data_IF_227385640847
#
_entry.id   IF_227385640847
#
_cell.length_a   1.000
_cell.length_b   1.000
_cell.length_c   1.000
_cell.angle_alpha   90.00
_cell.angle_beta   90.00
_cell.angle_gamma   90.00
#
_symmetry.space_group_name_H-M   'P 1'
#
loop_
_entity.id
_entity.type
_entity.pdbx_description
1 polymer ?
#
# COMPACT_ATOMS: atom_id res chain seq x y z
N UNK A 1 18.45 -9.58 -7.18
CA UNK A 1 17.47 -7.93 -7.99
C UNK A 1 15.77 -8.75 -8.38
N UNK A 2 15.28 -7.70 -8.73
CA UNK A 2 14.29 -8.01 -9.47
C UNK A 2 14.31 -7.98 -10.59
N UNK A 3 13.67 -9.23 -11.72
CA UNK A 3 13.94 -9.62 -12.77
C UNK A 3 12.42 -8.99 -13.17
N UNK A 4 12.48 -7.64 -13.69
CA UNK A 4 11.44 -6.80 -14.35
C UNK A 4 12.13 -5.80 -14.99
N UNK A 5 11.28 -5.22 -16.29
CA UNK A 5 11.07 -4.25 -16.75
C UNK A 5 10.31 -3.30 -16.86
N UNK A 6 10.16 -2.02 -16.61
CA UNK A 6 9.50 -1.09 -16.04
C UNK A 6 9.20 -0.05 -17.59
N UNK A 7 7.91 0.81 -18.24
CA UNK A 7 8.78 1.62 -18.95
C UNK A 7 7.52 2.78 -18.50
N UNK A 8 7.28 3.78 -19.00
CA UNK A 8 6.74 5.04 -18.55
C UNK A 8 5.24 4.68 -19.57
N UNK A 9 4.15 4.61 -19.11
CA UNK A 9 2.87 5.01 -19.81
C UNK A 9 2.52 6.26 -20.15
N UNK A 10 1.62 6.53 -20.96
CA UNK A 10 1.15 8.11 -21.00
C UNK A 10 0.17 8.83 -19.93
N UNK A 11 -0.66 7.34 -19.65
CA UNK A 11 -1.45 7.87 -18.37
C UNK A 11 -1.14 7.61 -17.09
N UNK A 12 -1.58 8.66 -16.15
CA UNK A 12 -1.46 8.00 -14.67
C UNK A 12 -2.41 7.15 -14.28
N UNK A 13 -1.90 6.14 -13.29
CA UNK A 13 -3.07 5.38 -12.87
C UNK A 13 -3.16 5.74 -11.36
N UNK A 14 -4.62 6.30 -11.33
CA UNK A 14 -4.99 6.38 -9.37
C UNK A 14 -6.45 6.50 -9.37
N UNK A 15 -6.10 4.78 -8.91
CA UNK A 15 -7.29 4.17 -8.34
C UNK A 15 -6.97 3.73 -6.72
N UNK A 16 -8.17 3.58 -5.69
CA UNK A 16 -8.05 2.82 -4.50
C UNK A 16 -8.28 1.00 -5.34
N UNK A 17 -7.88 0.12 -4.46
CA UNK A 17 -7.62 -1.14 -4.87
C UNK A 17 -7.14 -1.65 -3.81
N UNK A 18 -8.07 -3.15 -3.73
CA UNK A 18 -7.92 -4.14 -2.50
C UNK A 18 -6.86 -5.53 -3.65
N UNK A 19 -6.01 -6.05 -2.40
CA UNK A 19 -5.16 -6.91 -2.94
C UNK A 19 -5.38 -7.85 -2.08
N UNK A 20 -4.73 -9.41 -2.53
CA UNK A 20 -4.61 -10.85 -1.82
C UNK A 20 -3.33 -10.98 -1.81
N UNK A 21 -2.05 -11.01 -0.94
CA UNK A 21 -0.75 -11.28 -1.11
C UNK A 21 -1.14 -13.30 -1.77
N UNK A 22 -0.08 -13.03 -2.52
CA UNK A 22 -0.02 -14.35 -3.56
C UNK A 22 0.81 -15.77 -2.32
N UNK A 23 0.19 -17.07 -2.76
CA UNK A 23 0.45 -18.07 -2.02
C UNK A 23 1.79 -18.93 -2.03
N UNK A 24 2.40 -18.42 -3.05
CA UNK A 24 4.03 -18.65 -3.13
C UNK A 24 4.66 -17.40 -2.61
N UNK A 25 4.86 -16.94 -1.49
CA UNK A 25 5.65 -16.22 -0.72
C UNK A 25 6.76 -17.09 -0.31
N UNK A 26 8.16 -16.41 0.22
CA UNK A 26 9.21 -16.58 0.44
C UNK A 26 8.87 -17.31 2.16
N UNK A 27 9.60 -18.47 2.60
CA UNK A 27 8.82 -19.43 4.01
C UNK A 27 8.99 -18.42 4.98
N UNK A 28 9.67 -17.14 4.98
CA UNK A 28 10.04 -16.65 6.15
C UNK A 28 8.97 -14.90 6.12
N UNK A 29 8.37 -15.08 5.12
CA UNK A 29 6.76 -14.14 4.73
C UNK A 29 5.97 -15.17 4.75
N UNK A 30 5.77 -16.78 4.91
CA UNK A 30 4.73 -17.19 4.45
C UNK A 30 3.41 -16.90 5.79
N UNK A 31 3.78 -16.36 6.41
CA UNK A 31 2.56 -15.53 7.56
C UNK A 31 1.58 -14.73 6.97
N UNK A 32 1.90 -13.90 5.76
CA UNK A 32 1.50 -12.97 4.92
C UNK A 32 0.61 -13.76 3.79
N UNK A 33 1.18 -14.88 3.66
CA UNK A 33 -0.05 -15.58 2.39
C UNK A 33 -1.36 -15.46 2.67
N UNK A 34 -1.89 -14.87 1.71
CA UNK A 34 -3.45 -15.14 1.14
C UNK A 34 -4.53 -13.48 2.19
N UNK A 35 -3.02 -12.74 3.23
CA UNK A 35 -3.85 -12.24 3.35
C UNK A 35 -4.51 -10.88 2.28
N UNK A 36 -5.43 -10.03 2.97
CA UNK A 36 -6.06 -8.87 2.24
C UNK A 36 -5.19 -7.49 2.89
N UNK A 37 -5.35 -6.94 1.46
CA UNK A 37 -4.51 -5.53 1.86
C UNK A 37 -5.28 -4.32 1.08
N UNK A 38 -5.34 -3.19 1.81
CA UNK A 38 -6.07 -2.56 0.42
C UNK A 38 -5.26 -1.46 0.93
N UNK A 39 -5.13 -0.44 -0.61
CA UNK A 39 -4.06 0.83 -0.82
C UNK A 39 -4.61 1.41 -1.64
N UNK A 40 -3.80 2.58 -2.68
CA UNK A 40 -3.90 2.67 -4.27
C UNK A 40 -2.74 2.66 -4.39
N UNK A 41 -2.81 2.90 -6.24
CA UNK A 41 -2.00 2.72 -7.22
C UNK A 41 -2.27 3.98 -7.65
N UNK A 42 -1.13 4.86 -7.66
CA UNK A 42 -0.30 6.19 -8.03
C UNK A 42 0.63 5.97 -9.31
N UNK A 43 0.87 5.85 -9.87
CA UNK A 43 2.12 5.44 -10.59
C UNK A 43 1.65 5.72 -12.24
N UNK A 44 2.71 6.16 -13.30
CA UNK A 44 3.05 5.92 -14.78
C UNK A 44 3.66 4.88 -15.12
N UNK A 45 4.16 3.53 -14.57
CA UNK A 45 5.05 2.79 -14.56
C UNK A 45 4.21 1.51 -15.49
N UNK A 46 4.50 0.91 -16.12
CA UNK A 46 4.12 -0.46 -16.55
C UNK A 46 4.98 -1.18 -16.61
N UNK A 47 5.08 -2.47 -15.81
CA UNK A 47 5.76 -3.02 -15.00
C UNK A 47 5.21 -4.76 -15.50
N UNK A 48 6.62 -5.28 -16.90
CA UNK A 48 6.63 -6.49 -16.44
C UNK A 48 7.84 -7.19 -16.08
N UNK A 49 7.11 -8.68 -15.58
CA UNK A 49 7.99 -9.62 -14.94
C UNK A 49 8.75 -10.01 -16.36
N UNK A 50 9.77 -10.47 -16.03
CA UNK A 50 10.35 -11.51 -17.10
C UNK A 50 10.23 -13.13 -16.22
N UNK A 51 9.88 -14.31 -16.91
CA UNK A 51 9.51 -15.02 -16.95
C UNK A 51 10.15 -15.86 -15.53
N UNK A 52 9.54 -16.97 -15.22
CA UNK A 52 9.59 -17.17 -13.60
C UNK A 52 9.88 -16.36 -12.57
N UNK A 53 9.91 -15.02 -12.53
CA UNK A 53 9.42 -14.03 -11.55
C UNK A 53 8.23 -14.04 -10.61
N UNK A 54 7.88 -14.88 -9.56
CA UNK A 54 6.75 -15.04 -9.23
C UNK A 54 5.70 -12.94 -8.74
N UNK A 55 4.55 -13.28 -9.26
CA UNK A 55 4.30 -12.07 -8.40
C UNK A 55 3.83 -12.06 -7.17
N UNK A 56 3.93 -10.60 -6.30
CA UNK A 56 3.73 -10.67 -4.56
C UNK A 56 2.22 -10.75 -4.33
N UNK A 57 1.27 -10.38 -4.99
CA UNK A 57 0.42 -9.88 -4.77
C UNK A 57 -0.76 -10.21 -6.12
N UNK A 58 -2.36 -10.31 -5.48
CA UNK A 58 -2.92 -9.73 -7.11
C UNK A 58 -3.74 -8.89 -6.32
N UNK A 59 -4.00 -8.01 -7.56
CA UNK A 59 -4.77 -6.21 -7.73
C UNK A 59 -5.98 -7.27 -8.09
N UNK A 60 -7.05 -6.64 -7.00
CA UNK A 60 -8.85 -6.61 -7.34
C UNK A 60 -9.25 -5.72 -8.35
N UNK A 61 -8.89 -5.53 -9.09
CA UNK A 61 -9.58 -4.64 -10.34
C UNK A 61 -10.45 -4.92 -11.28
N UNK A 62 -11.79 -4.22 -11.14
CA UNK A 62 -12.99 -4.61 -11.93
C UNK A 62 -13.53 -5.95 -12.24
N UNK A 63 -13.61 -6.20 -10.85
CA UNK A 63 -14.42 -7.77 -10.84
C UNK A 63 -12.86 -8.64 -11.04
N UNK A 64 -11.65 -8.76 -11.20
CA UNK A 64 -10.82 -9.53 -12.37
C UNK A 64 -9.45 -9.10 -11.08
N UNK A 65 -8.71 -10.44 -11.23
CA UNK A 65 -7.53 -10.46 -9.76
C UNK A 65 -6.43 -10.47 -11.25
N UNK A 66 -5.52 -9.44 -11.31
CA UNK A 66 -4.35 -8.72 -11.68
C UNK A 66 -2.87 -8.72 -11.14
N UNK A 67 -2.20 -10.19 -11.32
CA UNK A 67 -0.97 -10.26 -10.87
C UNK A 67 -0.11 -9.07 -10.62
N UNK A 68 0.30 -8.20 -9.15
CA UNK A 68 1.13 -7.15 -9.15
C UNK A 68 2.25 -7.78 -8.47
N UNK A 69 3.24 -6.28 -8.68
CA UNK A 69 4.47 -6.49 -7.92
C UNK A 69 5.55 -7.98 -8.67
N UNK A 70 6.79 -8.34 -7.82
CA UNK A 70 7.91 -8.99 -7.86
C UNK A 70 8.81 -9.21 -6.86
N UNK A 71 9.28 -10.55 -6.99
CA UNK A 71 10.27 -11.38 -6.01
C UNK A 71 11.13 -11.75 -6.40
N UNK A 72 12.30 -11.42 -5.38
CA UNK A 72 13.75 -11.93 -6.50
C UNK A 72 13.75 -13.56 -6.24
N UNK A 73 14.65 -13.95 -7.07
CA UNK A 73 15.04 -15.63 -6.79
C UNK A 73 15.49 -15.93 -5.33
N UNK A 74 15.98 -15.05 -4.72
CA UNK A 74 15.87 -15.37 -3.20
C UNK A 74 15.37 -14.97 -2.30
N UNK A 75 14.03 -14.71 -2.45
CA UNK A 75 13.01 -14.10 -1.75
C UNK A 75 13.35 -13.35 -0.89
N UNK A 76 14.42 -12.01 -0.86
CA UNK A 76 14.79 -11.21 -0.29
C UNK A 76 14.46 -9.99 -0.20
N UNK A 77 13.91 -9.65 -1.99
CA UNK A 77 13.50 -8.63 -2.28
C UNK A 77 12.48 -8.69 -2.75
N UNK A 78 11.32 -7.35 -2.52
CA UNK A 78 10.01 -7.90 -3.60
C UNK A 78 9.38 -6.40 -3.47
N UNK A 79 8.81 -6.26 -4.72
CA UNK A 79 8.29 -4.69 -5.16
C UNK A 79 6.66 -5.25 -5.39
N UNK A 80 5.97 -4.09 -5.47
CA UNK A 80 4.50 -4.12 -5.77
C UNK A 80 4.38 -2.22 -6.02
N UNK A 81 3.05 -1.90 -6.80
CA UNK A 81 2.75 -0.62 -6.92
C UNK A 81 1.70 0.14 -6.35
N UNK A 82 1.28 -1.16 -5.52
CA UNK A 82 0.64 -0.46 -4.25
C UNK A 82 0.81 0.01 -2.76
N UNK A 83 0.59 0.73 -2.91
CA UNK A 83 0.79 2.11 -2.00
C UNK A 83 -0.25 1.43 -0.66
N UNK A 84 0.10 1.60 0.62
CA UNK A 84 -0.49 1.69 1.69
C UNK A 84 0.05 -0.08 2.13
N UNK A 85 0.74 -0.71 1.16
CA UNK A 85 0.61 -2.20 2.16
C UNK A 85 1.27 -2.35 3.49
N UNK A 86 2.19 -1.72 3.78
CA UNK A 86 2.46 -1.63 5.21
C UNK A 86 1.95 -0.62 6.69
N UNK A 87 0.41 0.00 5.88
CA UNK A 87 -0.68 0.19 6.93
C UNK A 87 -1.28 -0.98 7.07
N UNK A 88 -1.19 -1.84 6.91
CA UNK A 88 -2.04 -3.17 6.90
C UNK A 88 -1.60 -3.78 8.12
N UNK A 89 -2.06 -3.84 9.41
CA UNK A 89 -1.22 -4.04 10.66
C UNK A 89 -0.94 -5.66 10.87
N UNK A 90 -1.61 -6.29 10.07
CA UNK A 90 -1.80 -8.16 9.43
C UNK A 90 -0.60 -8.38 9.02
N UNK A 91 -0.37 -7.53 7.82
CA UNK A 91 1.04 -7.37 7.12
C UNK A 91 1.88 -7.11 7.58
N UNK A 92 1.98 -6.12 7.94
CA UNK A 92 3.43 -5.24 8.68
C UNK A 92 3.70 -6.43 10.12
N UNK A 93 2.87 -7.43 10.49
CA UNK A 93 2.88 -7.94 11.86
C UNK A 93 3.80 -9.23 11.26
N UNK A 94 3.05 -10.09 10.39
CA UNK A 94 3.67 -10.90 9.25
C UNK A 94 5.23 -10.62 8.85
N UNK A 95 5.24 -9.64 8.35
CA UNK A 95 6.83 -8.91 7.56
C UNK A 95 8.02 -9.25 8.86
N UNK A 96 7.27 -8.57 9.77
CA UNK A 96 8.61 -8.36 11.08
C UNK A 96 8.25 -9.23 11.70
N UNK A 97 7.54 -10.65 12.13
CA UNK A 97 7.52 -11.94 12.84
C UNK A 97 8.70 -12.12 11.72
N UNK A 98 8.19 -12.81 10.48
CA UNK A 98 9.64 -13.16 9.85
C UNK A 98 10.84 -13.22 9.87
N UNK A 99 10.57 -11.69 10.24
CA UNK A 99 12.67 -11.16 10.03
C UNK A 99 12.88 -11.19 11.94
N UNK A 100 12.29 -11.50 12.35
CA UNK A 100 12.15 -11.62 13.78
C UNK A 100 13.27 -13.19 13.98
N UNK A 101 12.00 -14.42 13.25
CA UNK A 101 12.30 -15.43 13.39
C UNK A 101 13.49 -15.77 12.72
N UNK A 102 13.73 -14.97 11.47
CA UNK A 102 15.08 -15.10 10.42
C UNK A 102 16.70 -15.15 11.83
N UNK A 103 15.95 -13.59 12.98
CA UNK A 103 17.01 -13.51 13.67
C UNK A 103 17.35 -14.34 14.52
N UNK A 104 16.17 -15.04 15.40
CA UNK A 104 16.09 -16.00 16.58
C UNK A 104 15.37 -15.39 17.34
N UNK A 105 14.49 -14.33 17.07
CA UNK A 105 13.78 -13.69 18.09
C UNK A 105 12.29 -14.16 17.68
N UNK A 106 11.54 -14.60 18.97
CA UNK A 106 10.61 -15.25 19.27
C UNK A 106 9.52 -14.22 18.43
N UNK A 107 8.72 -14.15 17.72
CA UNK A 107 7.12 -13.78 16.97
C UNK A 107 6.63 -12.47 18.97
N UNK A 108 6.05 -11.67 18.26
CA UNK A 108 5.30 -10.42 19.15
C UNK A 108 3.93 -10.52 18.54
N UNK A 109 2.88 -10.74 19.90
CA UNK A 109 1.47 -10.63 19.31
C UNK A 109 0.89 -9.28 19.14
N UNK A 110 0.11 -9.28 18.04
CA UNK A 110 -0.30 -7.97 17.41
C UNK A 110 -1.82 -7.32 19.04
N UNK A 111 -1.28 -6.16 18.91
CA UNK A 111 -2.03 -4.89 20.08
C UNK A 111 -2.35 -3.81 19.26
N UNK A 112 -1.65 -4.07 17.96
CA UNK A 112 -1.27 -2.38 17.94
C UNK A 112 -2.51 -2.37 16.64
N UNK A 113 -4.02 -1.43 16.45
CA UNK A 113 -4.37 -1.02 15.33
C UNK A 113 -3.94 0.38 14.80
N UNK A 114 -2.92 0.67 14.14
CA UNK A 114 -2.23 1.66 13.65
C UNK A 114 -2.79 2.41 12.92
N UNK A 115 -4.12 1.81 12.09
CA UNK A 115 -5.36 2.43 11.38
C UNK A 115 -6.09 3.54 12.16
N UNK A 116 -6.43 3.04 13.57
CA UNK A 116 -7.03 4.11 14.11
C UNK A 116 -6.30 4.80 15.26
N UNK A 117 -4.62 4.61 15.39
CA UNK A 117 -4.04 5.42 16.09
C UNK A 117 -3.83 6.54 14.62
N UNK A 118 -3.28 6.37 13.66
CA UNK A 118 -3.60 7.30 12.86
C UNK A 118 -4.67 8.17 12.53
N UNK A 119 -5.48 7.72 12.48
CA UNK A 119 -7.02 8.55 12.26
C UNK A 119 -7.17 8.80 13.44
N UNK A 120 -7.07 9.01 14.96
CA UNK A 120 -7.06 9.77 16.08
C UNK A 120 -5.89 10.93 15.63
N UNK A 121 -4.92 10.98 15.31
CA UNK A 121 -3.88 12.36 15.08
C UNK A 121 -4.18 12.30 14.39
N UNK A 122 -5.41 12.01 12.74
CA UNK A 122 -5.84 12.88 11.96
C UNK A 122 -6.77 14.14 12.75
N UNK A 123 -7.71 13.35 13.30
CA UNK A 123 -8.84 14.22 13.87
C UNK A 123 -8.37 15.20 14.81
N UNK A 124 -7.18 14.77 15.45
CA UNK A 124 -6.55 15.73 16.83
C UNK A 124 -6.07 17.36 15.73
N UNK A 125 -5.59 16.91 14.96
CA UNK A 125 -4.99 18.18 14.04
C UNK A 125 -6.11 19.01 13.09
N UNK A 126 -7.29 17.89 12.71
CA UNK A 126 -8.01 18.90 12.02
C UNK A 126 -9.23 19.74 13.24
N UNK A 127 -8.80 19.14 14.41
CA UNK A 127 -9.05 19.93 15.37
C UNK A 127 -8.89 21.19 15.99
N UNK A 128 -7.34 20.93 15.92
CA UNK A 128 -6.71 22.26 16.46
C UNK A 128 -6.61 23.03 15.32
N UNK A 129 -6.76 23.03 13.82
CA UNK A 129 -6.84 23.70 12.87
C UNK A 129 -8.68 24.48 12.41
N UNK A 130 -9.36 23.71 13.11
CA UNK A 130 -10.53 24.08 13.36
C UNK A 130 -10.44 25.08 14.30
N UNK A 131 -10.28 24.95 15.32
CA UNK A 131 -9.67 26.24 16.75
C UNK A 131 -8.96 27.30 16.25
N UNK A 132 -7.87 26.89 15.51
CA UNK A 132 -7.14 28.41 15.39
C UNK A 132 -6.79 29.42 13.75
N UNK A 133 -7.70 28.25 13.27
CA UNK A 133 -8.19 28.89 11.36
C UNK A 133 -9.12 28.69 11.37
N UNK A 134 -9.21 30.14 10.46
CA UNK A 134 -10.76 30.53 10.18
C UNK A 134 -11.21 30.23 9.30
N UNK A 135 -11.73 28.40 9.40
CA UNK A 135 -12.03 27.30 8.27
C UNK A 135 -13.30 28.19 7.63
N UNK A 136 -14.16 28.56 8.25
CA UNK A 136 -15.48 29.46 7.69
C UNK A 136 -15.19 30.18 6.32
N UNK A 137 -13.98 31.18 6.83
CA UNK A 137 -13.91 32.06 6.27
C UNK A 137 -12.86 31.68 4.68
N UNK A 138 -12.22 30.52 5.05
CA UNK A 138 -11.25 29.97 3.68
C UNK A 138 -12.26 29.33 3.10
N UNK A 139 -13.57 28.45 3.11
CA UNK A 139 -14.51 27.71 2.28
C UNK A 139 -15.40 28.92 1.82
N UNK A 140 -15.60 30.63 2.49
CA UNK A 140 -16.06 31.27 1.66
C UNK A 140 -15.51 31.76 0.84
N UNK A 141 -14.24 32.47 0.64
CA UNK A 141 -13.38 32.65 -0.55
C UNK A 141 -13.12 31.71 -1.14
N UNK A 142 -12.87 30.16 -1.43
CA UNK A 142 -13.22 29.02 -1.79
C UNK A 142 -14.16 28.91 -3.20
N UNK A 143 -15.32 29.12 -2.33
CA UNK A 143 -16.88 29.49 -3.14
C UNK A 143 -16.82 30.97 -3.82
N UNK A 144 -16.23 30.95 -3.43
CA UNK A 144 -16.72 33.16 -4.30
C UNK A 144 -15.39 32.59 -5.28
N UNK A 145 -14.36 32.20 -5.21
CA UNK A 145 -13.51 32.16 -6.65
C UNK A 145 -13.60 31.18 -7.16
N UNK A 146 -14.97 31.22 -8.61
CA UNK A 146 -15.09 29.82 -9.87
C UNK A 146 -14.38 30.32 -10.55
N UNK A 147 -13.38 29.65 -11.49
CA UNK A 147 -12.54 29.47 -12.20
C UNK A 147 -13.30 30.32 -13.36
N UNK A 148 -12.87 30.86 -14.28
CA UNK A 148 -13.86 31.28 -15.55
C UNK A 148 -13.64 29.55 -16.49
N UNK A 149 -14.20 29.24 -16.73
CA UNK A 149 -14.58 28.12 -17.75
C UNK A 149 -13.54 28.88 -18.80
N UNK A 150 -12.46 28.12 -19.05
CA UNK A 150 -11.67 28.21 -20.66
C UNK A 150 -12.54 27.32 -21.23
#
# INVERSE_FOLDING_TARGET
MLKTVTHFAQHKTTTQVQATLGSALPDWLADAAGLRVSGYEIHMGETRREAGCPPLLQLHKAGQAVDDGAISDDGLAFGTYLHGLFDSDAFTRALLNGLRQRKGLAPLDSALEYARYKTRQFDRLAEAMREHIAIDKIYAIMRQHQEPLC
#
